data_IF_461288616777
#
_entry.id   IF_461288616777
#
_cell.length_a   1.000
_cell.length_b   1.000
_cell.length_c   1.000
_cell.angle_alpha   90.00
_cell.angle_beta   90.00
_cell.angle_gamma   90.00
#
_symmetry.space_group_name_H-M   'P 1'
#
loop_
_entity.id
_entity.type
_entity.pdbx_description
1 polymer ?
#
# COMPACT_ATOMS: atom_id res chain seq x y z
N UNK A 1 20.66 -13.97 10.11
CA UNK A 1 19.66 -13.62 9.42
C UNK A 1 18.77 -13.96 9.77
N UNK A 2 17.83 -15.05 9.75
CA UNK A 2 16.75 -15.22 10.58
C UNK A 2 16.40 -14.75 11.95
N UNK A 3 17.42 -14.82 12.60
CA UNK A 3 17.52 -14.76 14.12
C UNK A 3 16.96 -12.80 14.79
N UNK A 4 18.42 -11.71 13.54
CA UNK A 4 17.66 -11.00 13.15
C UNK A 4 16.31 -10.73 13.39
N UNK A 5 15.62 -10.78 12.25
CA UNK A 5 14.27 -10.74 12.06
C UNK A 5 13.13 -11.19 13.06
N UNK A 6 13.57 -12.09 13.35
CA UNK A 6 12.52 -12.77 14.61
C UNK A 6 12.42 -11.56 15.63
N UNK A 7 13.55 -11.10 16.36
CA UNK A 7 13.80 -10.39 17.30
C UNK A 7 13.19 -8.88 16.99
N UNK A 8 13.41 -8.39 15.93
CA UNK A 8 13.12 -7.15 15.34
C UNK A 8 11.51 -7.63 15.03
N UNK A 9 10.70 -8.70 14.99
CA UNK A 9 9.32 -8.74 15.10
C UNK A 9 8.49 -8.57 16.54
N UNK A 10 9.14 -9.47 17.40
CA UNK A 10 9.15 -9.49 18.87
C UNK A 10 8.92 -8.56 19.58
N UNK A 11 10.31 -7.44 19.21
CA UNK A 11 10.40 -6.01 19.67
C UNK A 11 9.09 -5.45 19.44
N UNK A 12 8.46 -5.27 17.82
CA UNK A 12 7.66 -4.82 17.05
C UNK A 12 6.31 -4.76 17.52
N UNK A 13 5.75 -6.38 17.52
CA UNK A 13 4.25 -6.32 17.79
C UNK A 13 3.62 -6.22 19.54
N UNK A 14 4.89 -6.77 20.51
CA UNK A 14 4.72 -6.49 21.71
C UNK A 14 5.09 -5.64 22.73
N UNK A 15 6.03 -4.17 21.91
CA UNK A 15 6.07 -3.44 22.95
C UNK A 15 4.95 -2.18 23.20
N UNK A 16 3.77 -2.54 22.51
CA UNK A 16 2.36 -1.78 23.21
C UNK A 16 1.23 -2.34 23.20
N UNK A 17 0.31 -1.89 23.68
CA UNK A 17 -1.16 -2.89 23.95
C UNK A 17 -1.81 -2.72 22.32
N UNK A 18 -1.28 -1.35 21.76
CA UNK A 18 -2.06 -1.21 20.29
C UNK A 18 -1.32 -2.12 19.29
N UNK A 19 -0.17 -2.04 19.39
CA UNK A 19 0.54 -3.11 18.43
C UNK A 19 0.49 -4.56 18.52
N UNK A 20 0.19 -5.36 19.71
CA UNK A 20 -0.58 -6.21 20.49
C UNK A 20 -2.22 -6.55 19.79
N UNK A 21 -3.11 -5.43 19.50
CA UNK A 21 -4.56 -5.56 18.81
C UNK A 21 -4.23 -5.82 17.72
N UNK A 22 -3.29 -4.71 17.01
CA UNK A 22 -3.17 -4.83 15.42
C UNK A 22 -2.32 -6.03 15.22
N UNK A 23 -1.88 -7.00 15.83
CA UNK A 23 -0.83 -8.20 15.96
C UNK A 23 -2.02 -9.25 15.62
N UNK A 24 -2.79 -9.37 16.75
CA UNK A 24 -4.00 -10.04 16.92
C UNK A 24 -5.19 -10.11 15.25
N UNK A 25 -5.56 -8.79 14.94
CA UNK A 25 -6.04 -8.34 13.65
C UNK A 25 -5.58 -8.83 12.68
N UNK A 26 -4.23 -8.44 12.46
CA UNK A 26 -3.43 -9.02 11.71
C UNK A 26 -3.49 -10.77 11.30
N UNK A 27 -3.11 -12.01 12.52
CA UNK A 27 -3.15 -12.75 11.84
C UNK A 27 -4.90 -13.55 11.66
N UNK A 28 -5.23 -12.72 12.10
CA UNK A 28 -7.04 -13.11 11.80
C UNK A 28 -7.15 -12.89 10.38
N UNK A 29 -6.64 -11.76 9.74
CA UNK A 29 -6.70 -11.26 8.24
C UNK A 29 -5.87 -12.77 7.77
N UNK A 30 -4.57 -12.79 8.42
CA UNK A 30 -4.03 -13.94 7.45
C UNK A 30 -4.89 -15.47 7.68
N UNK A 31 -5.60 -15.59 8.85
CA UNK A 31 -6.61 -16.74 8.59
C UNK A 31 -7.31 -16.47 7.75
N UNK A 32 -7.83 -15.85 7.29
CA UNK A 32 -9.36 -15.46 6.73
C UNK A 32 -8.33 -15.70 5.23
N UNK A 33 -7.52 -15.07 4.84
CA UNK A 33 -6.59 -15.22 3.65
C UNK A 33 -6.45 -16.80 3.26
N UNK A 34 -5.91 -17.61 4.68
CA UNK A 34 -5.83 -19.07 4.37
C UNK A 34 -7.04 -19.37 3.38
N UNK A 35 -8.55 -19.34 4.21
CA UNK A 35 -9.51 -19.07 4.28
C UNK A 35 -10.32 -18.89 2.60
N UNK A 36 -9.37 -17.88 2.42
CA UNK A 36 -10.39 -18.03 0.95
C UNK A 36 -9.28 -18.35 -0.29
N UNK A 37 -8.35 -18.45 0.29
CA UNK A 37 -7.62 -19.44 -1.14
C UNK A 37 -8.16 -20.87 -1.17
N UNK A 38 -8.61 -21.47 -0.05
CA UNK A 38 -9.16 -23.10 -0.53
C UNK A 38 -10.63 -23.07 -0.65
N UNK A 39 -11.38 -21.52 -0.42
CA UNK A 39 -12.84 -21.35 -0.56
C UNK A 39 -13.44 -21.46 -2.24
N UNK A 40 -14.24 -21.40 -2.37
CA UNK A 40 -14.97 -21.85 -3.77
C UNK A 40 -15.27 -20.35 -4.42
N UNK A 41 -15.55 -19.32 -4.18
CA UNK A 41 -15.08 -17.96 -4.64
C UNK A 41 -13.98 -17.51 -5.38
N UNK A 42 -14.38 -17.14 -6.70
CA UNK A 42 -13.14 -17.07 -7.63
C UNK A 42 -12.46 -15.37 -7.09
N UNK A 43 -13.04 -15.07 -6.62
CA UNK A 43 -12.96 -13.21 -6.06
C UNK A 43 -12.10 -13.09 -4.80
N UNK A 44 -12.22 -13.92 -3.94
CA UNK A 44 -11.75 -13.87 -2.91
C UNK A 44 -10.23 -14.72 -2.88
N UNK A 45 -10.26 -15.90 -3.50
CA UNK A 45 -9.25 -16.53 -3.61
C UNK A 45 -8.01 -15.90 -4.87
N UNK A 46 -8.73 -15.14 -5.75
CA UNK A 46 -8.31 -14.05 -6.31
C UNK A 46 -6.91 -13.04 -5.63
N UNK A 47 -7.88 -12.08 -4.76
CA UNK A 47 -7.48 -11.26 -3.58
C UNK A 47 -6.56 -11.87 -2.62
N UNK A 48 -6.99 -13.19 -1.88
CA UNK A 48 -6.23 -13.64 -1.07
C UNK A 48 -4.91 -14.05 -1.50
N UNK A 49 -4.64 -14.94 -2.69
CA UNK A 49 -3.41 -15.34 -3.60
C UNK A 49 -2.30 -13.62 -4.03
N UNK A 50 -3.19 -12.89 -4.55
CA UNK A 50 -2.56 -11.75 -5.07
C UNK A 50 -1.82 -11.26 -4.27
N UNK A 51 -2.72 -11.24 -2.63
CA UNK A 51 -2.04 -10.02 -1.17
C UNK A 51 -0.79 -11.19 -1.04
N UNK A 52 -1.14 -12.36 -0.70
CA UNK A 52 0.07 -13.07 -0.04
C UNK A 52 1.05 -12.68 -1.49
N UNK A 53 1.23 -12.80 -2.62
CA UNK A 53 2.23 -12.98 -3.25
C UNK A 53 3.19 -11.85 -3.04
N UNK A 54 2.15 -10.01 -3.09
CA UNK A 54 3.12 -8.69 -2.51
C UNK A 54 3.32 -9.15 -1.25
N UNK A 55 2.92 -9.60 -0.47
CA UNK A 55 3.44 -9.76 0.99
C UNK A 55 4.98 -10.57 0.85
N UNK A 56 5.04 -11.42 0.18
CA UNK A 56 5.86 -12.16 -0.12
C UNK A 56 7.38 -11.53 -1.04
N UNK A 57 6.41 -10.73 -2.20
CA UNK A 57 7.14 -10.05 -2.19
C UNK A 57 8.14 -8.66 -2.02
N UNK A 58 7.74 -8.46 -1.09
CA UNK A 58 8.33 -7.37 0.18
C UNK A 58 9.34 -8.12 1.20
N UNK A 59 8.64 -9.58 1.53
CA UNK A 59 9.51 -9.65 2.18
C UNK A 59 10.81 -10.40 1.58
N UNK A 60 10.63 -10.78 0.37
CA UNK A 60 11.71 -10.78 -0.62
C UNK A 60 12.84 -9.56 -1.01
N UNK A 61 11.80 -9.04 -0.63
CA UNK A 61 12.84 -7.27 -1.16
C UNK A 61 13.33 -7.13 0.38
N UNK A 62 13.03 -6.82 1.26
CA UNK A 62 13.50 -7.10 2.87
C UNK A 62 15.02 -7.82 2.90
N UNK A 63 14.80 -9.24 2.41
CA UNK A 63 15.49 -10.16 2.48
C UNK A 63 17.03 -9.82 1.53
N UNK A 64 16.85 -9.15 0.59
CA UNK A 64 17.88 -9.03 -0.35
C UNK A 64 18.24 -7.19 -0.64
N UNK A 65 17.66 -6.41 0.59
CA UNK A 65 18.12 -5.05 0.17
C UNK A 65 19.28 -4.54 0.63
N UNK A 66 20.24 -5.25 1.18
CA UNK A 66 21.88 -4.62 1.30
C UNK A 66 22.29 -4.96 -0.68
N UNK A 67 21.41 -5.75 -1.23
CA UNK A 67 22.17 -5.72 -2.52
C UNK A 67 21.89 -4.72 -3.31
N UNK A 68 21.23 -4.20 -2.94
CA UNK A 68 20.35 -2.90 -3.97
C UNK A 68 21.30 -1.67 -3.50
N UNK A 69 22.17 -0.81 -4.68
CA UNK A 69 22.40 0.18 -4.90
C UNK A 69 22.14 0.95 -6.04
N UNK A 70 21.15 2.10 -5.21
CA UNK A 70 20.61 3.07 -5.81
C UNK A 70 21.32 4.21 -6.48
N UNK A 71 22.93 3.79 -6.82
CA UNK A 71 23.73 5.03 -7.47
C UNK A 71 23.57 5.11 -8.82
N UNK A 72 23.07 7.04 -8.49
CA UNK A 72 22.44 7.27 -9.89
C UNK A 72 22.57 8.96 -9.41
N UNK A 73 22.36 9.67 -10.68
CA UNK A 73 21.77 11.29 -10.88
C UNK A 73 20.43 11.52 -10.41
N UNK A 74 19.48 10.75 -10.14
CA UNK A 74 18.33 11.30 -9.88
C UNK A 74 18.51 12.18 -8.60
N UNK A 75 17.57 13.07 -8.66
CA UNK A 75 16.57 13.44 -7.07
C UNK A 75 16.33 12.40 -6.18
N UNK A 76 16.33 12.50 -5.05
CA UNK A 76 16.41 11.47 -4.10
C UNK A 76 14.67 11.32 -4.20
N UNK A 77 13.91 12.19 -4.44
CA UNK A 77 12.36 12.48 -4.45
C UNK A 77 11.75 11.73 -5.84
N UNK A 78 12.79 11.93 -6.98
CA UNK A 78 11.97 10.72 -8.30
C UNK A 78 12.19 9.09 -8.17
N UNK A 79 13.83 9.17 -7.28
CA UNK A 79 14.37 8.02 -6.50
C UNK A 79 13.06 7.30 -6.15
N UNK A 80 12.40 7.65 -4.82
CA UNK A 80 11.40 7.54 -4.15
C UNK A 80 10.18 7.26 -4.82
N UNK A 81 9.88 8.45 -5.55
CA UNK A 81 8.32 7.74 -6.57
C UNK A 81 9.03 6.80 -7.74
N UNK A 82 9.78 6.66 -8.43
CA UNK A 82 9.91 5.46 -9.19
C UNK A 82 9.94 3.93 -8.71
N UNK A 83 10.28 4.10 -7.73
CA UNK A 83 10.52 2.77 -6.66
C UNK A 83 9.13 2.12 -6.39
N UNK A 84 8.50 3.59 -5.84
CA UNK A 84 7.24 3.02 -5.44
C UNK A 84 6.45 2.70 -6.13
N UNK A 85 6.58 3.34 -7.54
CA UNK A 85 5.65 3.12 -8.83
C UNK A 85 6.09 1.37 -9.39
N UNK A 86 7.11 1.27 -9.91
CA UNK A 86 7.57 0.07 -9.93
C UNK A 86 6.97 -0.79 -9.04
N UNK A 87 7.07 -0.64 -7.64
CA UNK A 87 6.30 -1.70 -6.58
C UNK A 87 4.29 -1.70 -6.80
N UNK A 88 4.35 -0.58 -7.61
CA UNK A 88 2.51 -0.11 -7.93
C UNK A 88 2.40 -0.79 -9.06
N UNK A 89 3.19 -0.92 -10.03
CA UNK A 89 3.23 -1.51 -11.46
C UNK A 89 3.29 -3.46 -11.01
N UNK A 90 3.65 -3.53 -10.29
CA UNK A 90 4.14 -4.92 -9.68
C UNK A 90 2.71 -5.20 -9.04
N UNK A 91 2.26 -4.70 -8.20
CA UNK A 91 1.10 -5.00 -7.23
C UNK A 91 -0.48 -5.22 -8.28
N UNK A 92 -0.43 -4.17 -8.95
CA UNK A 92 -1.65 -4.46 -9.96
C UNK A 92 -1.10 -5.65 -11.30
N UNK A 93 0.11 -5.93 -11.62
CA UNK A 93 0.34 -6.76 -12.45
C UNK A 93 0.35 -8.30 -11.59
N UNK A 94 0.54 -8.69 -10.95
CA UNK A 94 -0.02 -9.52 -9.78
C UNK A 94 -1.39 -9.62 -9.37
N UNK A 95 -2.44 -8.70 -9.18
CA UNK A 95 -4.15 -8.72 -9.03
C UNK A 95 -4.33 -9.28 -10.70
N UNK A 96 -4.10 -8.30 -11.68
CA UNK A 96 -4.21 -8.98 -12.86
C UNK A 96 -4.08 -10.12 -13.52
N UNK A 97 -2.71 -10.75 -12.96
CA UNK A 97 -2.36 -11.96 -13.95
C UNK A 97 -3.23 -13.16 -12.57
N UNK A 98 -3.18 -12.66 -11.19
CA UNK A 98 -4.17 -14.09 -10.56
C UNK A 98 -5.84 -13.74 -11.24
N UNK A 99 -6.23 -12.39 -11.46
CA UNK A 99 -7.80 -12.43 -11.78
C UNK A 99 -7.86 -13.26 -13.26
N UNK A 100 -6.84 -13.41 -13.94
CA UNK A 100 -6.85 -14.28 -15.17
C UNK A 100 -6.86 -15.52 -15.10
N UNK A 101 -5.98 -16.48 -14.35
CA UNK A 101 -5.88 -17.18 -13.78
C UNK A 101 -6.67 -18.02 -13.58
N UNK A 102 -7.81 -17.21 -11.96
CA UNK A 102 -8.99 -17.71 -11.81
C UNK A 102 -10.50 -17.42 -12.07
N UNK A 103 -10.20 -16.56 -13.53
CA UNK A 103 -11.20 -16.11 -13.98
C UNK A 103 -12.37 -15.61 -13.14
N UNK A 104 -12.14 -14.29 -12.56
CA UNK A 104 -12.38 -13.84 -11.29
C UNK A 104 -12.61 -12.48 -12.46
N UNK A 105 -13.67 -11.41 -11.83
CA UNK A 105 -13.82 -10.15 -12.44
C UNK A 105 -14.37 -8.96 -11.08
N UNK A 106 -13.61 -8.09 -11.62
CA UNK A 106 -13.55 -6.69 -10.50
C UNK A 106 -12.67 -6.69 -9.12
N UNK A 107 -11.79 -7.69 -9.95
CA UNK A 107 -10.76 -7.64 -8.69
C UNK A 107 -9.76 -6.45 -8.99
N UNK A 108 -9.41 -6.51 -10.28
CA UNK A 108 -8.55 -5.14 -11.19
C UNK A 108 -9.61 -4.24 -11.35
N UNK A 109 -9.55 -3.10 -11.17
CA UNK A 109 -10.17 -1.84 -12.16
C UNK A 109 -10.40 -2.21 -13.42
N UNK A 110 -9.30 -2.75 -14.48
CA UNK A 110 -9.58 -2.74 -15.63
C UNK A 110 -9.10 -4.14 -15.91
N UNK A 111 -9.99 -5.27 -16.80
CA UNK A 111 -9.37 -6.11 -17.64
C UNK A 111 -8.33 -6.38 -18.09
N UNK A 112 -8.17 -4.98 -18.77
CA UNK A 112 -6.76 -4.37 -19.58
C UNK A 112 -5.84 -4.24 -18.56
N UNK A 113 -4.71 -4.20 -18.40
CA UNK A 113 -3.62 -3.85 -17.50
C UNK A 113 -3.09 -2.93 -17.59
N UNK A 114 -2.81 -2.68 -19.16
CA UNK A 114 -2.33 -1.09 -19.72
C UNK A 114 -3.41 -0.03 -19.28
N UNK A 115 -4.23 -0.04 -19.27
CA UNK A 115 -5.77 0.55 -18.72
C UNK A 115 -6.17 0.77 -17.51
N UNK A 116 -5.98 -0.43 -16.80
CA UNK A 116 -5.72 -0.13 -15.59
C UNK A 116 -4.82 0.65 -14.32
N UNK A 117 -3.32 0.59 -15.10
CA UNK A 117 -2.17 1.07 -14.87
C UNK A 117 -2.22 2.24 -15.18
N UNK A 118 -3.04 2.52 -16.35
CA UNK A 118 -3.20 4.41 -16.57
C UNK A 118 -3.86 4.91 -16.05
N UNK A 119 -5.13 4.64 -15.28
CA UNK A 119 -6.27 4.64 -14.05
C UNK A 119 -6.05 4.91 -13.13
N UNK A 120 -4.80 4.18 -12.66
CA UNK A 120 -4.26 3.98 -11.37
C UNK A 120 -3.12 4.50 -10.99
N UNK A 121 -2.10 4.48 -11.64
CA UNK A 121 -0.63 5.30 -12.00
C UNK A 121 -0.39 6.70 -11.49
N UNK A 122 -1.41 7.77 -12.39
CA UNK A 122 -1.63 9.06 -11.65
C UNK A 122 -1.69 9.29 -9.83
N UNK A 123 -2.56 8.23 -9.56
CA UNK A 123 -2.84 8.36 -8.05
C UNK A 123 -1.95 7.55 -7.13
N UNK A 124 -0.84 6.82 -7.70
CA UNK A 124 0.10 6.09 -6.76
C UNK A 124 1.30 7.33 -7.10
N UNK A 125 1.50 7.42 -8.41
CA UNK A 125 2.70 8.48 -8.41
C UNK A 125 2.18 9.95 -7.56
N UNK A 126 1.11 10.21 -7.68
CA UNK A 126 1.11 11.60 -6.21
C UNK A 126 0.87 10.93 -4.87
N UNK A 127 0.55 10.02 -4.37
CA UNK A 127 0.87 9.41 -3.07
C UNK A 127 2.49 9.52 -2.90
N UNK A 128 2.72 8.87 -3.43
CA UNK A 128 4.35 8.73 -2.83
C UNK A 128 4.59 9.59 -3.08
N UNK A 129 5.02 10.79 -3.94
CA UNK A 129 5.60 12.32 -4.04
C UNK A 129 4.89 12.84 -2.59
N UNK A 130 3.67 12.76 -2.48
CA UNK A 130 3.23 13.67 -0.98
C UNK A 130 3.79 12.68 -0.23
N UNK A 131 4.24 11.56 0.21
CA UNK A 131 3.84 10.66 1.15
C UNK A 131 6.02 10.64 1.18
N UNK A 132 6.77 11.19 0.13
CA UNK A 132 8.20 11.48 0.21
C UNK A 132 8.38 12.71 1.12
N UNK A 133 7.37 14.09 0.40
CA UNK A 133 7.15 14.87 1.70
C UNK A 133 6.92 14.51 3.04
N UNK A 134 5.78 14.00 3.29
CA UNK A 134 5.45 13.81 4.93
C UNK A 134 7.16 12.99 5.73
N UNK A 135 7.35 12.07 5.03
CA UNK A 135 8.69 11.26 5.59
C UNK A 135 9.86 12.62 5.85
N UNK A 136 10.35 13.55 4.36
CA UNK A 136 11.14 14.40 4.80
C UNK A 136 10.65 15.71 6.06
N UNK A 137 9.53 15.42 6.03
CA UNK A 137 9.35 16.11 6.93
C UNK A 137 9.61 15.83 8.44
N UNK A 138 8.51 14.44 8.67
CA UNK A 138 8.37 14.22 10.47
C UNK A 138 9.63 12.57 9.68
N UNK A 139 9.80 11.99 10.98
CA UNK A 139 10.53 10.74 11.68
C UNK A 139 9.19 9.68 11.37
N UNK A 140 9.15 8.97 10.39
CA UNK A 140 8.15 7.70 10.76
C UNK A 140 9.08 6.90 10.47
N UNK A 141 8.37 5.56 11.81
CA UNK A 141 8.99 4.20 11.87
C UNK A 141 8.70 3.25 10.30
N UNK A 142 9.27 2.68 10.22
CA UNK A 142 8.81 1.69 9.04
C UNK A 142 7.27 1.10 9.50
N UNK A 143 6.64 0.77 10.04
CA UNK A 143 5.42 0.39 11.02
C UNK A 143 4.64 1.62 10.70
N UNK A 144 5.05 2.62 10.68
CA UNK A 144 3.81 3.73 10.72
C UNK A 144 3.99 4.29 8.87
N UNK A 145 4.67 3.74 8.70
CA UNK A 145 4.84 3.42 6.87
C UNK A 145 3.89 2.68 6.43
N UNK A 146 4.00 1.51 6.97
CA UNK A 146 2.97 0.40 6.47
C UNK A 146 1.70 0.25 6.45
N UNK A 147 1.79 0.85 7.95
CA UNK A 147 0.27 1.13 8.02
C UNK A 147 -0.40 2.65 7.76
N UNK A 148 0.46 3.24 7.50
CA UNK A 148 -0.26 4.69 6.41
C UNK A 148 -0.59 4.09 5.04
N UNK A 149 0.76 2.97 4.68
CA UNK A 149 0.23 2.48 3.20
C UNK A 149 -1.42 1.60 3.45
N UNK A 150 -1.69 1.33 4.53
CA UNK A 150 -3.22 0.26 4.81
C UNK A 150 -4.66 1.19 5.02
N UNK A 151 -3.69 2.69 5.41
CA UNK A 151 -4.68 3.66 5.26
C UNK A 151 -5.17 4.08 4.32
N UNK A 152 -3.78 4.54 3.01
CA UNK A 152 -4.06 5.22 2.09
C UNK A 152 -4.72 4.25 0.91
N UNK A 153 -4.89 2.76 0.66
CA UNK A 153 -5.79 1.78 0.45
C UNK A 153 -6.90 1.89 0.55
N UNK A 154 -6.73 1.87 1.96
CA UNK A 154 -8.47 1.78 2.62
C UNK A 154 -8.99 3.28 2.16
N UNK A 155 -8.53 4.72 1.59
CA UNK A 155 -9.47 5.63 1.62
C UNK A 155 -9.35 5.52 -0.35
N UNK A 156 -8.40 5.05 -1.32
CA UNK A 156 -8.84 4.18 -2.62
C UNK A 156 -9.70 3.33 -2.70
N UNK A 157 -9.27 2.53 -2.03
CA UNK A 157 -10.53 1.20 -2.30
C UNK A 157 -11.47 0.69 -1.10
N UNK A 158 -11.27 1.31 -0.62
CA UNK A 158 -11.91 0.75 1.00
C UNK A 158 -12.93 1.88 0.90
N UNK A 159 -13.06 3.13 0.58
CA UNK A 159 -14.15 4.48 0.88
C UNK A 159 -14.08 4.79 -0.80
N UNK A 160 -13.66 5.36 -1.53
CA UNK A 160 -14.17 6.03 -2.70
C UNK A 160 -14.94 4.47 -3.42
N UNK A 161 -14.87 3.72 -3.51
CA UNK A 161 -15.04 2.50 -4.00
C UNK A 161 -16.53 2.76 -3.80
N UNK A 162 -17.14 2.45 -2.95
CA UNK A 162 -18.00 2.32 -1.95
C UNK A 162 -18.79 3.63 -1.95
N UNK A 163 -18.19 4.83 -2.46
CA UNK A 163 -18.81 6.16 -2.91
C UNK A 163 -19.54 6.05 -4.16
N UNK A 164 -18.78 5.02 -5.03
CA UNK A 164 -19.86 4.87 -6.20
C UNK A 164 -20.76 3.84 -6.19
N UNK A 165 -20.29 3.12 -5.34
CA UNK A 165 -21.25 1.53 -5.07
C UNK A 165 -22.67 1.58 -4.45
N UNK A 166 -22.41 2.90 -3.33
CA UNK A 166 -23.35 2.71 -2.69
C UNK A 166 -22.64 2.73 -0.73
N UNK A 167 -22.85 3.94 -0.18
CA UNK A 167 -22.51 4.06 0.94
C UNK A 167 -23.18 3.37 2.27
N UNK A 168 -22.52 2.15 2.58
CA UNK A 168 -23.46 1.88 3.88
C UNK A 168 -22.46 1.52 5.28
N UNK A 169 -22.95 1.86 6.44
CA UNK A 169 -22.37 1.41 7.26
C UNK A 169 -21.45 0.27 7.62
N UNK A 170 -22.46 -0.90 6.95
CA UNK A 170 -21.69 -2.26 6.79
C UNK A 170 -20.95 -2.55 6.11
N UNK A 171 -20.85 -1.97 4.72
CA UNK A 171 -18.94 -1.95 3.96
C UNK A 171 -18.35 -1.04 4.60
N UNK A 172 -18.81 -0.16 5.15
CA UNK A 172 -17.46 1.15 5.55
C UNK A 172 -16.47 0.01 6.77
N UNK A 173 -17.23 -0.67 7.76
CA UNK A 173 -17.09 -1.48 8.79
C UNK A 173 -16.31 -2.80 8.30
N UNK A 174 -16.84 -3.49 7.09
CA UNK A 174 -15.80 -4.48 6.79
C UNK A 174 -14.52 -3.57 5.66
N UNK A 175 -14.21 -2.89 5.55
CA UNK A 175 -13.36 -1.79 4.73
C UNK A 175 -12.40 -1.28 5.81
N UNK A 176 -13.07 -1.19 6.97
CA UNK A 176 -11.73 -1.02 8.08
C UNK A 176 -11.29 -2.55 8.56
N UNK A 177 -12.19 -3.56 8.76
CA UNK A 177 -11.83 -4.58 9.02
C UNK A 177 -10.77 -5.27 7.95
N UNK A 178 -10.70 -5.17 7.17
CA UNK A 178 -9.58 -5.45 5.62
C UNK A 178 -8.55 -4.23 6.26
N UNK A 179 -8.18 -3.77 6.55
CA UNK A 179 -6.87 -2.55 6.95
C UNK A 179 -5.60 -3.61 6.72
N UNK A 180 -5.19 -4.77 7.60
CA UNK A 180 -4.39 -5.69 7.47
C UNK A 180 -3.80 -6.05 6.13
N UNK A 181 -4.77 -6.79 5.44
CA UNK A 181 -4.59 -6.61 4.08
C UNK A 181 -4.39 -5.96 3.40
N UNK A 182 -5.08 -5.29 2.97
CA UNK A 182 -3.96 -3.48 2.83
C UNK A 182 -2.87 -2.80 3.15
N UNK A 183 -2.59 -3.47 4.06
CA UNK A 183 -0.71 -3.56 4.63
C UNK A 183 0.25 -4.36 3.63
N UNK A 184 -0.87 -5.26 3.80
CA UNK A 184 0.36 -6.24 3.56
C UNK A 184 0.57 -6.03 1.58
N UNK A 185 -0.60 -5.34 0.75
CA UNK A 185 -0.72 -5.15 -0.61
C UNK A 185 0.06 -4.15 -0.88
N UNK A 186 0.06 -3.04 0.04
CA UNK A 186 0.58 -1.98 -0.07
C UNK A 186 2.31 -1.88 0.33
N UNK A 187 2.48 -2.87 0.80
CA UNK A 187 3.51 -2.74 1.67
C UNK A 187 5.05 -2.73 0.41
N UNK A 188 4.72 -3.16 -0.55
CA UNK A 188 5.61 -3.67 -1.75
C UNK A 188 5.77 -2.18 -2.22
N UNK A 189 4.76 -1.31 -1.90
CA UNK A 189 4.96 0.28 -2.68
C UNK A 189 5.58 1.02 -1.93
N UNK A 190 5.03 1.02 -0.83
CA UNK A 190 5.37 2.17 0.49
C UNK A 190 7.10 2.09 1.11
N UNK A 191 7.51 0.57 1.41
CA UNK A 191 8.34 0.23 2.19
C UNK A 191 9.80 -0.06 1.53
N UNK A 192 10.06 -0.45 -0.20
CA UNK A 192 11.03 -0.11 -0.08
C UNK A 192 11.59 1.02 -1.09
N UNK A 193 10.44 2.19 -1.18
CA UNK A 193 11.43 3.52 -1.41
C UNK A 193 11.81 4.55 -0.33
N UNK A 194 10.85 3.95 1.13
CA UNK A 194 11.13 4.27 2.49
C UNK A 194 12.18 3.86 3.12
N UNK A 195 12.67 2.69 2.77
CA UNK A 195 13.60 2.33 3.07
C UNK A 195 14.92 2.29 2.47
N UNK A 196 15.05 2.18 1.16
CA UNK A 196 16.14 2.25 0.06
C UNK A 196 17.27 3.75 0.39
N UNK A 197 16.02 4.91 0.62
CA UNK A 197 16.60 6.45 0.58
C UNK A 197 16.08 7.21 1.84
N UNK A 198 16.04 6.07 3.08
CA UNK A 198 16.38 6.21 4.45
C UNK A 198 16.76 7.50 4.55
N UNK A 199 18.38 7.25 4.24
CA UNK A 199 19.73 7.89 4.78
C UNK A 199 19.25 9.53 4.27
N UNK A 200 19.19 9.33 2.82
CA UNK A 200 18.72 10.79 1.94
C UNK A 200 17.44 11.35 2.42
N UNK A 201 16.18 10.66 2.63
CA UNK A 201 15.30 11.31 3.26
C UNK A 201 15.57 11.77 5.16
N UNK A 202 16.24 11.57 5.87
CA UNK A 202 16.42 11.51 7.28
C UNK A 202 17.81 13.04 6.86
N UNK A 203 18.35 13.07 6.27
CA UNK A 203 19.53 14.04 5.68
C UNK A 203 18.46 15.56 5.66
N UNK A 204 17.49 15.38 4.54
CA UNK A 204 16.73 16.57 3.49
C UNK A 204 15.82 17.02 5.73
N UNK A 205 15.49 15.80 6.21
CA UNK A 205 14.48 16.29 7.58
C UNK A 205 15.63 17.07 8.20
N UNK A 206 16.84 16.87 8.39
CA UNK A 206 17.31 17.31 9.79
C UNK A 206 17.63 19.14 9.52
N UNK A 207 17.42 19.44 7.82
CA UNK A 207 17.64 20.81 7.18
C UNK A 207 15.97 21.37 7.27
N UNK A 208 14.90 20.82 7.80
CA UNK A 208 13.35 21.19 7.29
C UNK A 208 13.11 21.20 8.74
N UNK A 209 12.12 22.67 9.18
CA UNK A 209 11.73 22.75 10.23
C UNK A 209 10.50 21.86 10.96
N UNK A 210 10.56 21.53 11.95
CA UNK A 210 9.75 20.71 11.91
C UNK A 210 8.20 21.19 12.32
N UNK A 211 6.89 20.31 12.20
CA UNK A 211 6.12 21.10 12.62
C UNK A 211 5.21 20.60 13.78
N UNK A 212 3.94 20.91 14.61
CA UNK A 212 3.41 20.01 14.94
C UNK A 212 2.49 19.24 15.25
N UNK A 213 2.17 18.49 13.45
CA UNK A 213 0.96 18.05 13.34
C UNK A 213 1.41 16.67 12.70
N UNK A 214 2.44 15.99 12.95
CA UNK A 214 2.69 14.91 12.17
C UNK A 214 1.83 14.10 11.50
N UNK A 215 0.37 13.45 12.56
CA UNK A 215 -0.37 12.36 11.93
C UNK A 215 -1.73 12.97 10.99
N UNK A 216 -1.81 14.49 11.15
CA UNK A 216 -2.74 14.47 10.19
C UNK A 216 -1.48 15.31 9.08
N UNK A 217 -0.34 16.26 8.94
CA UNK A 217 0.68 15.51 7.79
C UNK A 217 0.48 14.24 6.87
N UNK A 218 0.21 13.79 7.62
CA UNK A 218 0.50 12.31 7.28
C UNK A 218 -1.02 11.92 6.18
N UNK A 219 -2.04 12.73 6.25
CA UNK A 219 -2.95 12.76 5.23
C UNK A 219 -2.88 13.07 3.99
N UNK A 220 -1.73 14.06 3.86
CA UNK A 220 -1.11 14.89 2.64
C UNK A 220 -1.58 14.21 1.63
N UNK A 221 -1.33 12.23 1.51
CA UNK A 221 -1.01 11.55 0.41
C UNK A 221 -2.30 11.63 -0.33
N UNK A 222 -3.51 11.21 0.63
CA UNK A 222 -5.05 11.18 -0.05
C UNK A 222 -5.30 12.55 -1.31
N UNK A 223 -4.65 13.57 -1.21
CA UNK A 223 -4.23 14.70 -2.37
C UNK A 223 -4.50 13.78 -3.39
N UNK A 224 -3.88 12.96 -3.64
CA UNK A 224 -3.39 11.98 -4.94
C UNK A 224 -4.39 11.51 -5.67
N UNK A 225 -5.41 11.32 -4.53
CA UNK A 225 -7.10 11.22 -5.17
C UNK A 225 -7.28 11.50 -5.84
N UNK A 226 -7.50 12.72 -5.53
CA UNK A 226 -7.99 14.10 -6.46
C UNK A 226 -7.88 13.00 -8.17
N UNK A 227 -6.39 12.65 -8.45
CA UNK A 227 -6.47 12.38 -10.18
C UNK A 227 -7.83 11.12 -10.30
N UNK A 228 -7.35 10.05 -9.04
CA UNK A 228 -8.50 9.23 -9.56
C UNK A 228 -10.04 9.42 -9.35
N UNK A 229 -10.50 10.65 -8.79
CA UNK A 229 -12.20 10.88 -8.40
C UNK A 229 -12.57 11.26 -10.33
N UNK A 230 -11.25 12.32 -10.58
CA UNK A 230 -11.79 12.89 -11.86
C UNK A 230 -11.67 12.18 -12.73
N UNK A 231 -11.26 10.71 -12.71
CA UNK A 231 -10.92 10.09 -13.90
C UNK A 231 -11.95 9.31 -13.58
N UNK A 232 -13.03 8.87 -12.84
CA UNK A 232 -14.01 7.81 -12.22
C UNK A 232 -15.50 8.83 -12.47
N UNK A 233 -15.41 10.06 -12.29
CA UNK A 233 -16.55 10.75 -12.68
C UNK A 233 -16.57 11.21 -14.15
N UNK A 234 -15.50 11.22 -15.13
CA UNK A 234 -15.37 11.62 -16.46
C UNK A 234 -15.85 10.26 -17.06
N UNK A 235 -15.43 9.02 -16.62
CA UNK A 235 -15.81 7.68 -17.02
C UNK A 235 -17.93 7.49 -16.98
N UNK A 236 -17.86 7.87 -15.48
CA UNK A 236 -19.36 7.69 -15.37
C UNK A 236 -20.29 8.82 -16.38
N UNK A 237 -19.74 10.33 -16.11
CA UNK A 237 -20.78 10.87 -17.18
C UNK A 237 -21.03 10.53 -18.77
N UNK A 238 -20.06 9.93 -19.03
CA UNK A 238 -19.66 9.13 -20.43
C UNK A 238 -20.63 8.09 -21.21
N UNK A 239 -21.40 7.64 -19.49
CA UNK A 239 -21.85 6.16 -19.98
C UNK A 239 -23.64 6.30 -20.10
N UNK A 240 -23.61 7.33 -19.40
CA UNK A 240 -25.07 7.80 -19.01
C UNK A 240 -25.88 8.57 -20.19
#
# INVERSE_FOLDING_TARGET
MISEGLSGLRTFFFQSQKMKLFFIWFIFIVLLMCAWIIGESKTDRTVAVSAFVCGVSTFFFWSCKNRISLKGMMSPRKKFVLIGGLGAVWAESVFWFFEKIFGASGVAASPVLALDLLVTMPWYIMMLFFLFKVETKYHYSYTEILLLGGVYELGADGILAQVFDGFTLSNLFSAFMVIPLFVIVYSVMVLPPSYLLRDEVDKIRETSPQGTHKYLYALLPFLGLIPYLLINLLVSVGSG
#
